data_IF_470411761452
#
_entry.id   IF_470411761452
#
_cell.length_a   1.000
_cell.length_b   1.000
_cell.length_c   1.000
_cell.angle_alpha   90.00
_cell.angle_beta   90.00
_cell.angle_gamma   90.00
#
_symmetry.space_group_name_H-M   'P 1'
#
loop_
_entity.id
_entity.type
_entity.pdbx_description
1 polymer ?
#
# COMPACT_ATOMS: atom_id res chain seq x y z
N UNK A 1 -15.59 -37.93 36.77
CA UNK A 1 -14.74 -38.03 35.52
C UNK A 1 -15.13 -36.07 35.46
N UNK A 2 -14.55 -35.37 35.36
CA UNK A 2 -14.82 -33.66 35.07
C UNK A 2 -15.15 -33.65 33.70
N UNK A 3 -16.14 -33.60 32.94
CA UNK A 3 -16.23 -32.80 32.00
C UNK A 3 -15.42 -31.28 31.96
N UNK A 4 -14.40 -31.32 31.30
CA UNK A 4 -13.52 -30.11 30.96
C UNK A 4 -14.56 -29.13 29.91
N UNK A 5 -15.16 -28.42 30.34
CA UNK A 5 -16.18 -27.26 29.53
C UNK A 5 -15.08 -27.01 28.37
N UNK A 6 -15.73 -27.26 27.54
CA UNK A 6 -14.81 -26.81 25.96
C UNK A 6 -15.67 -25.13 26.01
N UNK A 7 -14.63 -24.36 26.19
CA UNK A 7 -14.63 -23.29 26.59
C UNK A 7 -14.49 -22.90 25.14
N UNK A 8 -15.78 -22.72 24.38
CA UNK A 8 -15.70 -21.99 22.75
C UNK A 8 -14.57 -20.80 22.61
N UNK A 9 -13.45 -21.15 22.08
CA UNK A 9 -12.33 -19.96 22.03
C UNK A 9 -12.91 -19.12 20.90
N UNK A 10 -13.31 -17.67 21.19
CA UNK A 10 -13.92 -17.05 20.85
C UNK A 10 -12.72 -16.88 19.11
N UNK A 11 -13.39 -17.11 18.10
CA UNK A 11 -12.83 -16.91 16.90
C UNK A 11 -12.73 -15.29 16.82
N UNK A 12 -11.49 -14.97 16.57
CA UNK A 12 -11.42 -13.06 16.40
C UNK A 12 -10.87 -13.19 15.40
N UNK A 13 -11.50 -12.04 14.08
CA UNK A 13 -10.86 -11.69 12.83
C UNK A 13 -9.12 -11.03 13.17
N UNK A 14 -8.67 -11.46 11.89
CA UNK A 14 -7.03 -10.65 11.83
C UNK A 14 -7.82 -9.22 11.61
N UNK A 15 -7.11 -8.37 12.14
CA UNK A 15 -6.87 -6.74 11.89
C UNK A 15 -6.22 -6.86 10.12
N UNK A 16 -5.35 -7.48 10.15
CA UNK A 16 -4.59 -6.73 8.97
C UNK A 16 -5.55 -7.97 7.92
N UNK A 17 -5.51 -9.26 7.68
CA UNK A 17 -6.35 -9.98 6.47
C UNK A 17 -7.48 -10.58 6.69
N UNK A 18 -8.30 -10.02 7.89
CA UNK A 18 -9.49 -10.35 7.92
C UNK A 18 -10.14 -12.54 8.21
N UNK A 19 -8.55 -12.97 8.03
CA UNK A 19 -8.93 -14.08 8.16
C UNK A 19 -9.07 -14.91 9.81
N UNK A 20 -9.98 -15.97 10.27
CA UNK A 20 -10.56 -16.50 11.29
C UNK A 20 -9.21 -17.17 11.89
N UNK A 21 -8.53 -16.39 13.42
CA UNK A 21 -7.50 -16.46 14.31
C UNK A 21 -8.39 -17.27 15.64
N UNK A 22 -7.57 -17.89 16.06
CA UNK A 22 -7.58 -18.41 17.43
C UNK A 22 -7.34 -17.54 18.58
N UNK A 23 -7.75 -17.17 19.58
CA UNK A 23 -7.98 -16.64 20.24
C UNK A 23 -6.49 -16.21 21.45
N UNK A 24 -5.60 -17.11 21.38
CA UNK A 24 -4.51 -17.39 22.21
C UNK A 24 -3.14 -16.89 21.19
N UNK A 25 -3.61 -16.90 19.40
CA UNK A 25 -2.55 -17.22 18.70
C UNK A 25 -1.49 -15.18 19.18
N UNK A 26 -0.37 -15.14 18.96
CA UNK A 26 0.05 -13.75 19.33
C UNK A 26 0.22 -13.18 17.89
N UNK A 27 0.65 -13.85 17.06
CA UNK A 27 0.34 -13.82 15.17
C UNK A 27 -0.36 -14.07 14.37
N UNK A 28 -0.77 -13.71 13.54
CA UNK A 28 -1.84 -14.50 12.04
C UNK A 28 -0.96 -14.99 11.70
N UNK A 29 -1.37 -16.48 11.37
CA UNK A 29 -0.50 -17.64 10.65
C UNK A 29 -0.26 -17.54 9.18
N UNK A 30 -1.94 -16.46 8.79
CA UNK A 30 -1.58 -16.36 7.05
C UNK A 30 -0.72 -14.76 6.78
N UNK A 31 -0.73 -14.19 7.85
CA UNK A 31 -0.24 -12.26 7.76
C UNK A 31 0.82 -11.81 8.03
N UNK A 32 1.29 -13.03 9.07
CA UNK A 32 2.28 -12.64 9.85
C UNK A 32 2.21 -11.37 10.97
N UNK A 33 1.08 -10.94 11.18
CA UNK A 33 0.52 -9.49 12.01
C UNK A 33 0.13 -9.74 12.92
N UNK A 34 1.16 -8.88 14.10
CA UNK A 34 0.79 -8.81 15.41
C UNK A 34 -1.04 -8.44 15.41
N UNK A 35 -1.43 -9.41 16.73
CA UNK A 35 -2.61 -8.72 17.49
C UNK A 35 -2.67 -8.37 18.27
N UNK A 36 -2.17 -8.39 19.39
CA UNK A 36 -1.90 -8.38 20.69
C UNK A 36 -1.59 -6.49 20.67
N UNK A 37 -2.27 -5.74 21.32
CA UNK A 37 -1.49 -4.83 21.62
C UNK A 37 -0.69 -4.74 23.20
N UNK A 38 0.50 -4.11 23.23
CA UNK A 38 1.59 -4.25 24.37
C UNK A 38 2.86 -4.97 23.95
N UNK A 39 2.69 -5.78 22.97
CA UNK A 39 4.25 -6.60 22.76
C UNK A 39 5.03 -5.85 21.47
N UNK A 40 4.93 -5.12 21.23
CA UNK A 40 5.23 -4.98 20.11
C UNK A 40 5.14 -2.88 19.77
N UNK A 41 5.87 -2.52 19.32
CA UNK A 41 5.66 -1.13 19.14
C UNK A 41 4.89 -0.34 19.05
N UNK A 42 4.01 0.71 19.17
CA UNK A 42 2.55 1.04 18.92
C UNK A 42 2.67 1.54 17.52
N UNK A 43 3.88 2.13 16.73
CA UNK A 43 3.45 2.32 15.60
C UNK A 43 3.53 1.05 14.44
N UNK A 44 4.48 -0.09 14.95
CA UNK A 44 4.22 -1.04 14.07
C UNK A 44 3.30 -1.77 14.06
N UNK A 45 2.29 -1.60 15.23
CA UNK A 45 0.93 -2.31 15.44
C UNK A 45 -0.29 -1.42 14.68
N UNK A 46 -0.11 -0.48 14.44
CA UNK A 46 -0.64 0.54 13.58
C UNK A 46 -0.39 0.47 12.26
N UNK A 47 0.40 0.45 12.08
CA UNK A 47 1.15 0.02 10.91
C UNK A 47 0.78 -1.07 10.04
N UNK A 48 0.75 -2.13 10.82
CA UNK A 48 0.02 -3.77 10.49
C UNK A 48 -1.02 -3.60 10.56
N UNK A 49 -2.12 -2.76 10.85
CA UNK A 49 -3.46 -2.95 10.81
C UNK A 49 -4.10 -2.26 9.29
N UNK A 50 -4.44 -3.06 8.75
CA UNK A 50 -5.46 -2.70 7.38
C UNK A 50 -6.00 -1.76 7.14
N UNK A 51 -7.11 -1.40 7.98
CA UNK A 51 -8.08 -0.30 8.38
C UNK A 51 -7.01 0.90 8.79
N UNK A 52 -6.11 0.92 9.30
CA UNK A 52 -5.33 2.52 9.26
C UNK A 52 -5.04 2.97 8.13
N UNK A 53 -4.11 1.51 7.17
CA UNK A 53 -3.73 2.14 5.86
C UNK A 53 -4.84 2.60 5.14
N UNK A 54 -6.31 1.96 5.14
CA UNK A 54 -6.71 2.19 3.93
C UNK A 54 -7.70 3.19 4.20
N UNK A 55 -7.90 3.22 5.52
CA UNK A 55 -8.83 4.60 5.66
C UNK A 55 -8.49 5.81 6.50
N UNK A 56 -6.89 5.72 7.09
CA UNK A 56 -6.33 7.31 7.13
C UNK A 56 -4.77 7.50 6.19
N UNK A 57 -4.34 6.37 6.49
CA UNK A 57 -2.97 6.66 5.97
C UNK A 57 -2.74 6.57 3.91
N UNK A 58 -3.71 6.34 3.83
CA UNK A 58 -3.69 6.36 2.22
C UNK A 58 -4.43 7.34 1.73
N UNK A 59 -5.54 7.71 2.00
CA UNK A 59 -6.50 8.45 1.81
C UNK A 59 -5.59 10.22 2.24
N UNK A 60 -5.46 10.12 3.44
CA UNK A 60 -3.97 11.26 4.04
C UNK A 60 -3.02 12.35 3.06
N UNK A 61 -2.73 10.88 2.35
CA UNK A 61 -1.26 10.80 1.37
C UNK A 61 -1.59 11.62 0.03
N UNK A 62 -3.05 11.29 0.02
CA UNK A 62 -3.91 11.69 -1.27
C UNK A 62 -4.19 13.10 -1.14
N UNK A 63 -4.83 13.28 0.52
CA UNK A 63 -5.01 15.10 0.59
C UNK A 63 -3.55 16.12 1.00
N UNK A 64 -3.14 15.35 1.51
CA UNK A 64 -1.86 16.18 1.00
C UNK A 64 -0.75 16.62 -0.55
N UNK A 65 -1.34 15.75 -1.04
CA UNK A 65 -0.76 15.75 -2.64
C UNK A 65 -1.98 17.18 -3.11
N UNK A 66 -3.11 16.81 -2.68
CA UNK A 66 -3.74 17.93 -2.92
C UNK A 66 -3.67 19.73 -2.53
N UNK A 67 -3.72 19.51 -0.72
CA UNK A 67 -3.25 20.57 -0.52
C UNK A 67 -1.98 21.33 -0.31
N UNK A 68 -1.26 20.53 -0.45
CA UNK A 68 0.23 21.06 -0.81
C UNK A 68 0.46 22.42 -2.21
N UNK A 69 -0.01 22.10 -3.21
CA UNK A 69 0.15 23.02 -4.09
C UNK A 69 -0.96 24.34 -3.66
N UNK A 70 -1.80 23.64 -3.02
CA UNK A 70 -3.56 24.95 -2.82
C UNK A 70 -2.51 25.95 -1.56
N UNK A 71 -1.59 25.15 -0.57
CA UNK A 71 -0.90 25.98 0.57
C UNK A 71 0.03 26.45 -0.35
N UNK A 72 0.78 26.18 -0.91
CA UNK A 72 1.54 27.12 -1.58
C UNK A 72 1.36 27.92 -2.17
N UNK A 73 -0.33 27.81 -3.08
CA UNK A 73 -0.46 29.31 -3.79
C UNK A 73 -1.30 30.28 -2.66
N UNK A 74 -1.77 30.07 -1.69
CA UNK A 74 -1.93 30.97 -0.72
C UNK A 74 -0.48 31.43 0.49
N UNK A 75 0.35 30.88 0.61
CA UNK A 75 1.59 31.31 1.41
C UNK A 75 2.48 30.98 0.76
N UNK A 76 2.68 31.14 -0.38
CA UNK A 76 4.38 31.13 -1.24
C UNK A 76 5.43 31.42 -0.89
N UNK A 77 6.24 29.98 -0.93
CA UNK A 77 7.39 29.90 -0.43
C UNK A 77 8.95 29.94 -1.19
N UNK A 78 9.60 31.56 -0.96
CA UNK A 78 10.33 32.01 -1.84
C UNK A 78 11.37 31.21 -2.61
N UNK A 79 11.52 30.37 -2.10
CA UNK A 79 13.25 29.29 -2.31
C UNK A 79 12.13 27.86 -3.22
N UNK A 80 11.04 27.53 -2.98
CA UNK A 80 10.63 26.25 -3.64
C UNK A 80 9.43 26.70 -4.54
N UNK A 81 10.27 26.16 -6.05
CA UNK A 81 9.74 26.41 -7.13
C UNK A 81 8.11 25.43 -7.25
N UNK A 82 7.31 25.96 -8.09
CA UNK A 82 5.91 25.43 -8.53
C UNK A 82 5.95 24.07 -9.37
N UNK A 83 7.28 23.50 -9.63
CA UNK A 83 8.08 22.28 -10.37
C UNK A 83 8.12 21.22 -9.00
N UNK A 84 9.05 21.90 -8.18
CA UNK A 84 9.39 21.16 -6.63
C UNK A 84 7.78 20.72 -6.65
N UNK A 85 6.78 21.64 -6.04
CA UNK A 85 5.50 21.03 -5.40
C UNK A 85 5.02 20.34 -6.23
N UNK A 86 4.95 20.48 -7.79
CA UNK A 86 4.40 19.41 -8.30
C UNK A 86 4.66 17.84 -8.30
N UNK A 87 6.37 17.73 -8.21
CA UNK A 87 7.33 16.59 -8.05
C UNK A 87 6.24 16.49 -6.46
N UNK A 88 6.31 16.53 -5.52
CA UNK A 88 6.19 16.53 -4.20
C UNK A 88 4.79 16.20 -4.24
N UNK A 89 3.75 16.72 -4.54
CA UNK A 89 2.62 16.13 -4.69
C UNK A 89 1.98 15.21 -5.73
N UNK A 90 2.74 14.73 -7.02
CA UNK A 90 3.19 13.63 -7.22
C UNK A 90 3.30 12.31 -6.53
N UNK A 91 4.31 12.74 -5.97
CA UNK A 91 4.47 11.19 -4.77
C UNK A 91 3.28 10.89 -4.04
N UNK A 92 2.76 12.22 -3.75
CA UNK A 92 2.07 11.58 -2.75
C UNK A 92 0.94 11.04 -2.73
N UNK A 93 0.58 11.66 -4.45
CA UNK A 93 -0.30 11.02 -5.23
C UNK A 93 -0.55 9.33 -5.38
N UNK A 94 0.40 9.56 -6.45
CA UNK A 94 1.06 7.76 -6.57
C UNK A 94 1.51 7.01 -5.41
N UNK A 95 1.82 7.32 -4.41
CA UNK A 95 2.27 6.16 -3.06
C UNK A 95 0.72 6.27 -2.57
N UNK A 96 -0.29 7.07 -2.56
CA UNK A 96 -2.30 6.53 -2.25
C UNK A 96 -2.28 5.57 -2.98
N UNK A 97 -2.24 5.83 -4.66
CA UNK A 97 -2.60 5.03 -5.64
C UNK A 97 -1.84 3.70 -5.42
N UNK A 98 -0.77 3.71 -5.10
CA UNK A 98 0.12 2.43 -5.11
C UNK A 98 0.10 1.72 -3.81
N UNK A 99 -0.52 2.34 -2.52
CA UNK A 99 -0.98 1.75 -1.36
C UNK A 99 -1.83 0.84 -1.39
N UNK A 100 -3.35 2.08 -2.52
CA UNK A 100 -4.52 1.27 -2.29
C UNK A 100 -4.43 -0.54 -3.10
N UNK A 101 -3.83 -0.51 -4.45
CA UNK A 101 -3.87 -1.28 -5.14
C UNK A 101 -2.76 -2.38 -4.85
N UNK A 102 -1.76 -2.06 -3.70
CA UNK A 102 -1.29 -2.71 -3.15
C UNK A 102 -2.06 -3.96 -2.00
N UNK A 103 -2.75 -3.14 -1.44
CA UNK A 103 -3.77 -3.78 -0.57
C UNK A 103 -4.54 -4.86 -1.35
N UNK A 104 -4.98 -4.79 -2.32
CA UNK A 104 -5.94 -5.74 -3.34
C UNK A 104 -4.71 -6.51 -3.54
N UNK A 105 -3.91 -6.42 -4.25
CA UNK A 105 -2.80 -7.42 -4.55
C UNK A 105 -2.49 -8.60 -3.54
N UNK A 106 -2.03 -7.49 -2.27
CA UNK A 106 -1.82 -8.93 -1.07
C UNK A 106 -3.04 -8.77 -0.63
N UNK A 107 -4.41 -8.87 -0.90
CA UNK A 107 -5.56 -9.78 -0.26
C UNK A 107 -5.93 -10.87 -0.65
N UNK A 108 -5.49 -11.04 -2.03
CA UNK A 108 -5.66 -12.19 -3.11
C UNK A 108 -4.49 -13.08 -2.15
N UNK A 109 -2.97 -12.91 -1.85
CA UNK A 109 -2.26 -13.38 -1.28
C UNK A 109 -2.68 -13.93 0.48
N UNK A 110 -3.52 -13.20 0.79
CA UNK A 110 -4.35 -13.80 2.58
C UNK A 110 -5.30 -14.55 2.05
N UNK A 111 -6.20 -14.31 0.93
CA UNK A 111 -7.46 -15.08 1.19
C UNK A 111 -6.61 -16.84 0.25
N UNK A 112 -5.50 -16.89 -0.10
CA UNK A 112 -4.72 -18.19 -0.58
C UNK A 112 -4.50 -18.18 -1.95
N UNK A 113 -5.45 -17.12 -2.54
CA UNK A 113 -5.88 -16.95 -4.21
C UNK A 113 -3.96 -17.18 -5.38
N UNK A 114 -3.14 -16.52 -4.33
CA UNK A 114 -2.10 -16.23 -4.63
C UNK A 114 -0.68 -16.62 -3.71
N UNK A 115 0.14 -17.49 -4.26
CA UNK A 115 1.66 -17.80 -3.02
C UNK A 115 2.27 -16.87 -2.93
N UNK A 116 2.36 -16.03 -3.66
CA UNK A 116 3.72 -14.32 -3.44
C UNK A 116 2.62 -13.38 -3.88
N UNK A 117 3.43 -12.32 -4.03
CA UNK A 117 2.53 -10.38 -4.01
C UNK A 117 2.89 -11.01 -5.97
N UNK A 118 4.11 -11.67 -6.33
CA UNK A 118 3.89 -11.56 -7.63
C UNK A 118 2.70 -12.17 -8.45
N UNK A 119 2.43 -13.04 -7.47
CA UNK A 119 1.28 -14.15 -8.54
C UNK A 119 0.26 -13.43 -8.38
N UNK A 120 0.05 -12.86 -7.35
CA UNK A 120 -1.47 -11.70 -6.73
C UNK A 120 -1.34 -10.49 -7.57
N UNK A 121 -0.36 -10.41 -8.18
CA UNK A 121 -0.43 -9.40 -8.96
C UNK A 121 -1.03 -9.66 -10.75
N UNK A 122 -0.53 -10.85 -11.17
CA UNK A 122 -0.52 -11.61 -12.28
C UNK A 122 -2.32 -11.71 -12.35
N UNK A 123 -3.06 -12.29 -11.11
CA UNK A 123 -4.16 -12.26 -10.88
C UNK A 123 -4.97 -10.86 -10.78
N UNK A 124 -4.58 -10.61 -10.07
CA UNK A 124 -5.28 -8.86 -10.28
C UNK A 124 -5.33 -8.29 -11.85
N UNK A 125 -4.21 -8.10 -12.58
CA UNK A 125 -3.92 -7.95 -13.55
C UNK A 125 -5.09 -8.83 -14.69
N UNK A 126 -5.05 -10.01 -14.54
CA UNK A 126 -6.53 -11.17 -15.34
C UNK A 126 -7.29 -10.43 -15.11
N UNK A 127 -7.64 -10.28 -13.47
CA UNK A 127 -9.38 -9.95 -13.23
C UNK A 127 -9.65 -8.66 -14.02
N UNK A 128 -8.60 -7.50 -13.77
CA UNK A 128 -8.37 -6.10 -14.38
C UNK A 128 -8.94 -6.63 -15.72
N UNK A 129 -7.74 -7.18 -16.80
CA UNK A 129 -8.10 -7.60 -18.46
C UNK A 129 -9.36 -8.07 -18.70
N UNK A 130 -9.83 -9.20 -18.07
CA UNK A 130 -11.67 -9.44 -18.20
C UNK A 130 -12.51 -8.33 -18.22
N UNK A 131 -12.19 -7.68 -17.11
CA UNK A 131 -12.66 -6.35 -17.12
C UNK A 131 -12.89 -5.23 -17.85
N UNK A 132 -11.68 -4.56 -18.80
CA UNK A 132 -11.35 -3.68 -19.50
C UNK A 132 -9.96 -4.15 -19.78
N UNK A 133 -9.36 -4.57 -20.77
CA UNK A 133 -7.98 -4.68 -21.10
C UNK A 133 -7.16 -3.54 -21.44
N UNK A 134 -7.83 -1.96 -21.58
CA UNK A 134 -6.91 -0.68 -21.23
C UNK A 134 -6.39 -0.68 -20.07
N UNK A 135 -7.48 -0.87 -19.21
CA UNK A 135 -6.99 -0.93 -17.18
C UNK A 135 -6.13 -1.79 -17.28
N UNK A 136 -5.93 -3.11 -17.82
CA UNK A 136 -5.38 -4.17 -17.59
C UNK A 136 -3.83 -3.44 -18.38
N UNK A 137 -3.17 -3.12 -19.36
CA UNK A 137 -2.38 -2.88 -20.23
C UNK A 137 -1.49 -1.16 -19.32
N UNK A 138 -2.49 -0.59 -18.90
CA UNK A 138 -2.36 0.71 -18.08
C UNK A 138 -1.56 0.61 -16.57
N UNK A 139 -2.32 -0.38 -16.02
CA UNK A 139 -1.57 -1.41 -15.06
C UNK A 139 -0.64 -1.76 -14.94
N UNK A 140 -0.10 -2.58 -16.16
CA UNK A 140 1.18 -3.20 -16.48
C UNK A 140 1.91 -2.30 -16.20
N UNK A 141 1.99 -0.85 -16.94
CA UNK A 141 2.97 0.16 -17.17
C UNK A 141 3.40 0.82 -15.99
N UNK A 142 2.03 1.00 -14.98
CA UNK A 142 2.26 1.79 -14.08
C UNK A 142 2.97 0.92 -13.00
N UNK A 143 2.66 -0.23 -12.66
CA UNK A 143 3.34 -1.08 -11.31
C UNK A 143 4.18 -2.54 -12.05
N UNK A 144 5.26 -1.74 -13.24
CA UNK A 144 6.37 -2.55 -13.60
C UNK A 144 7.29 -2.91 -12.54
N UNK A 145 7.21 -2.16 -11.43
CA UNK A 145 8.17 -2.30 -10.33
C UNK A 145 7.60 -3.87 -9.76
N UNK A 146 6.37 -4.79 -9.97
CA UNK A 146 6.33 -5.80 -8.99
C UNK A 146 6.64 -6.85 -9.57
N UNK A 147 7.00 -7.18 -10.87
CA UNK A 147 7.91 -8.59 -11.50
C UNK A 147 9.77 -8.51 -10.75
N UNK A 148 9.71 -7.07 -10.71
CA UNK A 148 11.08 -6.55 -10.30
C UNK A 148 12.10 -7.33 -9.10
N UNK A 149 11.24 -7.19 -8.09
CA UNK A 149 11.66 -7.56 -6.47
C UNK A 149 10.19 -8.61 -5.99
N UNK A 150 11.08 -9.00 -4.74
CA UNK A 150 10.47 -9.68 -3.79
C UNK A 150 9.79 -8.48 -2.60
N UNK A 151 8.53 -8.23 -3.08
CA UNK A 151 7.82 -7.38 -2.17
C UNK A 151 7.49 -7.92 -0.90
N UNK A 152 7.77 -7.78 0.44
CA UNK A 152 7.81 -8.36 1.38
C UNK A 152 6.26 -7.39 2.38
N UNK A 153 6.16 -5.96 2.00
CA UNK A 153 5.05 -5.06 2.29
C UNK A 153 4.48 -4.25 1.86
N UNK A 154 3.26 -3.69 2.10
CA UNK A 154 2.54 -2.99 0.61
C UNK A 154 3.08 -1.52 1.34
N UNK A 155 3.82 -1.23 1.98
CA UNK A 155 4.63 -0.03 2.54
C UNK A 155 6.05 0.06 1.36
N UNK A 156 6.93 -0.95 1.55
CA UNK A 156 8.01 -1.04 0.78
C UNK A 156 7.70 -0.73 -0.95
N UNK A 157 6.68 -1.48 -1.06
CA UNK A 157 6.36 -1.63 -2.41
C UNK A 157 5.81 0.03 -2.76
N UNK A 158 4.46 0.65 -2.31
CA UNK A 158 4.16 1.75 -2.60
C UNK A 158 5.37 3.08 -2.59
N UNK A 159 5.92 3.05 -1.63
CA UNK A 159 6.85 3.83 -0.99
C UNK A 159 8.34 3.77 -2.44
N UNK A 160 8.33 2.54 -2.62
CA UNK A 160 9.68 2.47 -3.59
C UNK A 160 8.66 2.98 -5.01
N UNK A 161 7.81 2.28 -5.85
CA UNK A 161 7.06 2.60 -6.67
C UNK A 161 6.83 3.79 -6.85
N UNK A 162 6.58 4.22 -5.99
CA UNK A 162 6.35 5.94 -6.12
C UNK A 162 7.46 6.90 -6.34
N UNK A 163 8.64 6.31 -5.38
CA UNK A 163 9.96 7.26 -5.60
C UNK A 163 10.41 6.94 -7.46
N UNK A 164 10.54 5.89 -7.78
CA UNK A 164 10.89 4.98 -9.29
C UNK A 164 9.92 6.26 -9.87
N UNK A 165 8.72 6.12 -10.02
CA UNK A 165 8.00 7.53 -10.73
C UNK A 165 8.54 8.62 -10.46
N UNK A 166 8.14 8.98 -9.55
CA UNK A 166 9.26 10.41 -9.20
C UNK A 166 10.15 10.71 -9.28
N UNK A 167 11.49 10.00 -9.52
CA UNK A 167 13.10 10.11 -9.96
C UNK A 167 12.60 9.97 -11.67
N UNK A 168 11.83 9.29 -11.89
CA UNK A 168 11.60 9.25 -13.73
C UNK A 168 10.81 10.88 -13.89
N UNK A 169 10.12 11.27 -13.35
CA UNK A 169 9.58 12.57 -13.47
C UNK A 169 10.55 13.68 -13.05
N UNK A 170 11.34 13.64 -12.03
CA UNK A 170 12.42 14.73 -12.26
C UNK A 170 13.65 14.80 -12.86
N UNK A 171 13.66 13.36 -13.46
CA UNK A 171 14.73 13.45 -14.54
C UNK A 171 14.62 13.55 -15.77
N UNK A 172 13.22 13.34 -16.53
CA UNK A 172 12.76 13.95 -17.36
C UNK A 172 12.76 15.75 -17.19
N UNK A 173 11.82 16.34 -16.33
CA UNK A 173 11.31 17.60 -16.41
C UNK A 173 12.84 18.66 -16.08
N UNK A 174 13.66 17.82 -14.92
CA UNK A 174 15.14 19.00 -14.23
C UNK A 174 16.12 18.90 -14.90
N UNK A 175 16.65 17.37 -15.30
CA UNK A 175 17.18 17.08 -16.45
C UNK A 175 17.26 16.93 -18.09
N UNK A 176 16.72 16.11 -18.65
CA UNK A 176 16.29 15.87 -19.89
C UNK A 176 15.43 17.18 -20.56
N UNK A 177 14.53 17.52 -20.80
CA UNK A 177 14.21 18.67 -21.01
C UNK A 177 15.13 20.23 -21.09
N UNK A 178 15.66 20.33 -19.47
CA UNK A 178 16.84 21.90 -20.12
C UNK A 178 18.05 21.65 -20.95
N UNK A 179 18.48 19.90 -21.32
CA UNK A 179 18.99 19.53 -22.06
C UNK A 179 19.20 20.07 -23.48
N UNK A 180 17.75 19.93 -24.24
CA UNK A 180 17.21 20.52 -25.34
C UNK A 180 16.55 21.88 -25.83
#
# INVERSE_FOLDING_TARGET
MSEAAEVSKKNFYCRNCGSSILSDSEKCLFCGSYQLPGRIPFFKFLSESRLFRTAFFFPFSALIAFAFPIVHALNPIPFLDWSWILLISFFFFTFSIFGFVSEWIFLNKFKGDAKDFREGFFEWQKTLYLRNPYLSYFGMFLFVCVPLLNWENHFSFAASSSAIWTLLLVFLSKILIPLF
#
